data_IF_941789998148
#
_entry.id   IF_941789998148
#
_cell.length_a   1.000
_cell.length_b   1.000
_cell.length_c   1.000
_cell.angle_alpha   90.00
_cell.angle_beta   90.00
_cell.angle_gamma   90.00
#
_symmetry.space_group_name_H-M   'P 1'
#
loop_
_entity.id
_entity.type
_entity.pdbx_description
1 polymer ?
#
# COMPACT_ATOMS: atom_id res chain seq x y z
N UNK A 1 -14.29 -19.45 -14.00
CA UNK A 1 -14.52 -17.87 -13.93
C UNK A 1 -14.96 -17.61 -12.83
N UNK A 2 -14.44 -16.58 -12.33
CA UNK A 2 -14.71 -16.24 -10.79
C UNK A 2 -16.47 -16.57 -10.46
N UNK A 3 -17.14 -15.63 -11.48
CA UNK A 3 -18.64 -15.39 -11.63
C UNK A 3 -19.29 -17.13 -11.40
N UNK A 4 -18.46 -18.24 -12.27
CA UNK A 4 -19.08 -19.35 -12.08
C UNK A 4 -18.68 -20.11 -10.49
N UNK A 5 -17.40 -19.54 -10.05
CA UNK A 5 -17.10 -19.66 -8.40
C UNK A 5 -18.04 -19.23 -7.54
N UNK A 6 -18.30 -17.98 -7.24
CA UNK A 6 -19.28 -17.52 -6.95
C UNK A 6 -20.79 -18.72 -6.21
N UNK A 7 -21.47 -18.34 -7.75
CA UNK A 7 -22.82 -19.23 -8.17
C UNK A 7 -22.26 -20.65 -7.35
N UNK A 8 -21.60 -20.91 -7.64
CA UNK A 8 -21.37 -22.51 -7.01
C UNK A 8 -21.43 -22.24 -5.28
N UNK A 9 -20.85 -21.50 -4.43
CA UNK A 9 -20.49 -20.94 -3.43
C UNK A 9 -22.08 -20.81 -2.86
N UNK A 10 -22.84 -19.83 -3.90
CA UNK A 10 -24.22 -19.86 -3.41
C UNK A 10 -24.92 -21.07 -3.57
N UNK A 11 -24.84 -21.59 -3.64
CA UNK A 11 -25.81 -22.76 -4.18
C UNK A 11 -25.49 -24.04 -3.21
N UNK A 12 -23.90 -24.19 -2.82
CA UNK A 12 -23.73 -24.68 -1.53
C UNK A 12 -24.31 -23.91 0.08
N UNK A 13 -24.45 -22.65 0.13
CA UNK A 13 -24.84 -22.34 0.95
C UNK A 13 -26.29 -22.34 1.01
N UNK A 14 -26.95 -22.64 -0.19
CA UNK A 14 -28.58 -22.72 0.12
C UNK A 14 -29.29 -24.16 0.53
N UNK A 15 -27.70 -25.32 -0.67
CA UNK A 15 -27.78 -26.74 0.16
C UNK A 15 -27.37 -27.16 1.38
N UNK A 16 -27.19 -25.64 2.34
CA UNK A 16 -26.68 -26.12 3.59
C UNK A 16 -25.31 -26.71 4.10
N UNK A 17 -24.47 -26.94 2.82
CA UNK A 17 -23.33 -27.93 2.68
C UNK A 17 -22.12 -26.75 3.07
N UNK A 18 -22.01 -25.38 3.04
CA UNK A 18 -22.08 -24.21 3.52
C UNK A 18 -21.75 -23.49 4.52
N UNK A 19 -21.00 -22.75 5.32
CA UNK A 19 -22.01 -21.78 6.04
C UNK A 19 -21.56 -20.68 5.75
N UNK A 20 -22.62 -19.07 5.29
CA UNK A 20 -22.10 -18.15 4.78
C UNK A 20 -21.03 -17.47 5.60
N UNK A 21 -20.35 -17.79 6.01
CA UNK A 21 -19.19 -17.24 5.96
C UNK A 21 -18.21 -17.50 5.44
N UNK A 22 -18.27 -18.75 4.67
CA UNK A 22 -17.45 -19.14 3.41
C UNK A 22 -17.22 -17.72 2.46
N UNK A 23 -18.29 -16.84 2.15
CA UNK A 23 -18.83 -15.78 1.33
C UNK A 23 -17.66 -14.56 2.30
N UNK A 24 -16.31 -14.73 2.21
CA UNK A 24 -15.54 -13.55 2.74
C UNK A 24 -15.62 -12.47 1.45
N UNK A 25 -15.52 -11.35 2.37
CA UNK A 25 -14.91 -9.71 1.54
C UNK A 25 -13.59 -10.20 0.18
N UNK A 26 -12.96 -10.98 0.55
CA UNK A 26 -12.10 -11.12 -1.00
C UNK A 26 -12.48 -12.01 -1.74
N UNK A 27 -13.56 -13.10 -1.77
CA UNK A 27 -13.91 -13.69 -2.56
C UNK A 27 -15.06 -13.07 -3.24
N UNK A 28 -15.91 -11.79 -2.75
CA UNK A 28 -16.84 -10.89 -2.68
C UNK A 28 -16.05 -9.75 -4.24
N UNK A 29 -14.95 -9.15 -3.61
CA UNK A 29 -14.21 -8.34 -4.56
C UNK A 29 -13.37 -8.92 -5.56
N UNK A 30 -13.03 -9.93 -5.58
CA UNK A 30 -12.44 -10.91 -6.51
C UNK A 30 -13.30 -11.06 -7.77
N UNK A 31 -15.02 -10.83 -7.98
CA UNK A 31 -15.75 -11.05 -8.62
C UNK A 31 -15.97 -9.90 -9.40
N UNK A 32 -15.56 -8.58 -8.53
CA UNK A 32 -15.50 -6.96 -9.61
C UNK A 32 -14.14 -6.67 -10.14
N UNK A 33 -13.16 -7.95 -9.70
CA UNK A 33 -11.60 -7.24 -10.25
C UNK A 33 -11.65 -6.99 -11.86
N UNK A 34 -12.26 -7.83 -12.56
CA UNK A 34 -12.32 -7.85 -14.22
C UNK A 34 -13.69 -6.82 -14.44
N UNK A 35 -14.27 -5.99 -13.98
CA UNK A 35 -15.33 -4.98 -13.95
C UNK A 35 -14.47 -3.61 -14.06
N UNK A 36 -13.55 -3.96 -12.40
CA UNK A 36 -12.86 -2.51 -12.44
C UNK A 36 -11.19 -2.53 -13.05
N UNK A 37 -11.05 -3.64 -13.84
CA UNK A 37 -10.05 -3.36 -14.31
C UNK A 37 -10.57 -2.64 -16.13
N UNK A 38 -11.56 -3.40 -16.51
CA UNK A 38 -12.19 -2.86 -17.95
C UNK A 38 -12.54 -1.24 -17.50
N UNK A 39 -12.80 -0.95 -16.68
CA UNK A 39 -13.31 0.40 -16.39
C UNK A 39 -12.09 1.50 -15.74
N UNK A 40 -11.36 1.11 -15.03
CA UNK A 40 -10.35 1.77 -14.35
C UNK A 40 -8.71 1.33 -14.72
N UNK A 41 -8.70 0.73 -15.62
CA UNK A 41 -7.44 0.03 -16.34
C UNK A 41 -6.75 -0.60 -15.37
N UNK A 42 -5.53 -1.22 -15.33
CA UNK A 42 -4.95 -2.20 -14.73
C UNK A 42 -4.80 -1.80 -12.81
N UNK A 43 -5.24 -2.61 -12.37
CA UNK A 43 -5.20 -2.52 -10.85
C UNK A 43 -3.70 -1.97 -10.70
N UNK A 44 -3.49 -0.79 -10.06
CA UNK A 44 -2.45 -0.46 -9.78
C UNK A 44 -1.56 -1.38 -8.15
N UNK A 45 -0.66 -1.88 -8.20
CA UNK A 45 -0.17 -2.81 -7.45
C UNK A 45 0.87 -1.82 -6.28
N UNK A 46 0.05 -1.37 -5.26
CA UNK A 46 0.51 -0.57 -4.05
C UNK A 46 0.49 -1.28 -3.76
N UNK A 47 1.90 -1.99 -3.41
CA UNK A 47 2.14 -2.97 -2.19
C UNK A 47 2.27 -1.88 -0.50
N UNK A 48 1.50 -2.59 0.13
CA UNK A 48 0.90 -1.81 1.10
C UNK A 48 1.89 -2.19 2.64
N UNK A 49 2.90 -2.59 2.23
CA UNK A 49 4.38 -2.77 2.59
C UNK A 49 5.48 -1.91 3.00
N UNK A 50 5.66 -1.02 2.48
CA UNK A 50 6.14 0.20 2.39
C UNK A 50 5.76 0.96 3.45
N UNK A 51 3.87 1.45 3.41
CA UNK A 51 3.15 2.14 4.55
C UNK A 51 3.64 1.31 5.75
N UNK A 52 3.14 -0.29 6.01
CA UNK A 52 3.91 -1.15 7.20
C UNK A 52 5.07 -1.64 7.76
N UNK A 53 5.82 -0.92 6.93
CA UNK A 53 7.86 -0.60 7.51
C UNK A 53 7.46 0.88 8.19
N UNK A 54 6.49 1.79 7.51
CA UNK A 54 6.96 3.03 8.06
C UNK A 54 6.29 3.27 9.08
N UNK A 55 5.16 2.93 9.52
CA UNK A 55 4.13 2.30 11.01
C UNK A 55 5.55 1.58 12.04
N UNK A 56 5.65 0.64 11.54
CA UNK A 56 6.39 -0.03 12.30
C UNK A 56 7.98 1.18 12.48
N UNK A 57 8.85 1.42 11.63
CA UNK A 57 9.55 2.35 12.13
C UNK A 57 8.94 3.06 13.23
N UNK A 58 8.03 3.66 12.96
CA UNK A 58 7.72 4.94 14.54
C UNK A 58 7.37 4.25 15.61
N UNK A 59 6.40 2.75 15.34
CA UNK A 59 5.99 1.93 16.37
C UNK A 59 7.05 2.32 17.38
N UNK A 60 8.14 1.40 17.15
CA UNK A 60 9.50 0.95 18.02
C UNK A 60 10.25 2.12 18.55
N UNK A 61 10.23 3.84 17.47
CA UNK A 61 10.60 4.89 18.55
C UNK A 61 10.44 4.87 19.63
N UNK A 62 11.34 5.18 20.47
CA UNK A 62 11.26 5.32 22.57
C UNK A 62 10.21 6.88 22.31
N UNK A 63 9.29 6.85 23.14
CA UNK A 63 8.92 8.05 23.37
C UNK A 63 8.86 8.48 24.63
N UNK A 64 8.50 9.79 24.99
CA UNK A 64 8.33 9.90 26.12
C UNK A 64 6.97 9.39 26.95
N UNK A 65 7.31 8.69 28.17
CA UNK A 65 6.05 8.13 29.09
C UNK A 65 5.63 8.96 30.13
N UNK A 66 5.80 10.40 29.81
CA UNK A 66 5.29 11.79 30.47
C UNK A 66 4.26 12.59 29.66
N UNK A 67 4.62 12.70 28.58
CA UNK A 67 4.54 13.69 27.15
C UNK A 67 4.49 12.94 25.80
N UNK A 68 3.59 11.78 25.82
CA UNK A 68 3.97 11.02 24.39
C UNK A 68 3.57 11.66 22.86
N UNK A 69 2.48 12.42 22.94
CA UNK A 69 2.18 13.01 21.64
C UNK A 69 2.91 14.20 21.85
N UNK A 70 3.33 14.78 22.51
CA UNK A 70 4.63 15.98 22.10
C UNK A 70 5.89 15.55 21.74
N UNK A 71 6.47 14.49 22.13
CA UNK A 71 7.38 13.62 21.84
C UNK A 71 7.26 13.10 20.75
N UNK A 72 6.33 12.54 20.06
CA UNK A 72 6.06 12.17 19.16
C UNK A 72 5.78 12.92 17.59
N UNK A 73 4.90 14.20 18.08
CA UNK A 73 5.44 15.02 16.99
C UNK A 73 6.82 15.76 16.58
N UNK A 74 7.43 15.83 18.12
CA UNK A 74 8.80 15.98 17.22
C UNK A 74 9.90 15.39 17.11
N UNK A 75 9.60 14.15 17.06
CA UNK A 75 10.00 12.97 16.42
C UNK A 75 9.53 13.26 14.97
N UNK A 76 8.30 13.19 14.68
CA UNK A 76 7.83 13.10 12.88
C UNK A 76 8.45 14.15 12.39
N UNK A 77 8.01 15.62 12.85
CA UNK A 77 8.68 16.88 12.27
C UNK A 77 10.25 16.73 12.24
N UNK A 78 11.05 16.11 12.97
CA UNK A 78 12.55 16.07 12.83
C UNK A 78 13.17 15.38 11.80
N UNK A 79 12.09 13.76 11.76
CA UNK A 79 12.48 12.71 10.75
C UNK A 79 11.59 13.56 9.33
N UNK A 80 10.75 14.16 9.16
CA UNK A 80 10.02 14.99 7.99
C UNK A 80 11.28 15.77 7.56
N UNK A 81 11.72 16.76 8.22
CA UNK A 81 12.58 17.61 7.55
C UNK A 81 13.87 16.42 7.11
N UNK A 82 14.55 15.72 7.79
CA UNK A 82 15.75 14.85 8.04
C UNK A 82 15.31 14.22 6.16
N UNK A 83 14.51 14.10 6.14
CA UNK A 83 13.91 13.01 4.83
C UNK A 83 13.89 13.57 3.78
N UNK A 84 13.12 14.78 3.82
CA UNK A 84 13.17 16.08 2.69
C UNK A 84 14.51 16.77 2.62
N UNK A 85 14.85 16.27 3.14
CA UNK A 85 17.05 17.23 3.11
C UNK A 85 17.79 15.57 2.08
N UNK A 86 17.51 14.82 2.46
CA UNK A 86 17.94 13.89 2.12
C UNK A 86 17.32 13.52 0.65
N UNK A 87 16.06 13.58 0.20
CA UNK A 87 15.54 14.05 -0.76
C UNK A 87 16.30 14.44 -1.72
N UNK A 88 16.09 15.74 -1.20
CA UNK A 88 16.85 16.67 -2.16
C UNK A 88 18.40 16.58 -2.25
N UNK A 89 18.79 16.11 -1.45
CA UNK A 89 20.37 15.96 -1.61
C UNK A 89 20.48 13.86 -3.17
N UNK A 90 19.77 13.35 -2.69
CA UNK A 90 19.79 12.18 -3.71
C UNK A 90 19.52 12.70 -5.00
N UNK A 91 18.52 14.38 -5.31
CA UNK A 91 17.94 14.25 -6.43
C UNK A 91 18.88 14.75 -7.13
N UNK A 92 19.47 16.14 -6.72
CA UNK A 92 21.48 16.53 -6.59
C UNK A 92 21.82 15.63 -7.35
N UNK A 93 22.25 14.48 -6.32
CA UNK A 93 23.46 13.71 -6.91
C UNK A 93 23.16 12.62 -8.44
N UNK A 94 21.52 12.45 -8.27
CA UNK A 94 21.26 11.37 -9.70
C UNK A 94 21.24 12.65 -10.90
N UNK A 95 20.95 14.03 -10.74
CA UNK A 95 21.41 15.06 -11.56
C UNK A 95 23.22 15.20 -12.04
N UNK A 96 23.74 15.23 -10.97
CA UNK A 96 25.16 15.12 -11.11
C UNK A 96 26.04 13.54 -12.25
N UNK A 97 25.18 12.77 -11.48
CA UNK A 97 25.16 11.46 -12.20
C UNK A 97 24.58 11.14 -14.09
N UNK A 98 23.98 12.10 -14.23
CA UNK A 98 23.93 11.88 -15.58
C UNK A 98 24.80 12.37 -16.86
N UNK A 99 24.80 11.67 -17.71
CA UNK A 99 26.06 11.76 -18.72
C UNK A 99 25.67 13.07 -19.54
N UNK A 100 26.53 14.14 -19.21
CA UNK A 100 26.17 15.40 -20.29
C UNK A 100 26.22 15.03 -21.56
N UNK A 101 25.11 15.25 -22.56
CA UNK A 101 25.13 15.59 -23.79
C UNK A 101 25.22 13.81 -24.51
N UNK A 102 23.61 13.38 -24.79
CA UNK A 102 23.65 12.45 -26.13
C UNK A 102 23.10 13.82 -26.67
N UNK A 103 23.77 14.11 -27.33
CA UNK A 103 23.52 14.87 -28.88
C UNK A 103 23.29 13.74 -29.90
N UNK A 104 22.13 13.73 -29.41
CA UNK A 104 21.18 13.12 -31.17
C UNK A 104 21.47 13.72 -32.33
N UNK A 105 22.83 13.06 -32.93
CA UNK A 105 22.59 13.74 -34.39
C UNK A 105 21.80 13.46 -35.64
#
# INVERSE_FOLDING_TARGET
>A
SISRFQSFLYTQIQLENLLRNCFTSNIHYLGHIAMIIERLGPLQTYSCRQLERTIGHYKHRTISTTLPGSSFQRILKNESALNHVAALEALENAENDSPSDVLFK
#
